data_IF_636389293060
#
_entry.id   IF_636389293060
#
_cell.length_a   1.000
_cell.length_b   1.000
_cell.length_c   1.000
_cell.angle_alpha   90.00
_cell.angle_beta   90.00
_cell.angle_gamma   90.00
#
_symmetry.space_group_name_H-M   'P 1'
#
loop_
_entity.id
_entity.type
_entity.pdbx_description
1 polymer ?
#
# COMPACT_ATOMS: atom_id res chain seq x y z
N UNK A 1 52.66 14.86 -50.80
CA UNK A 1 52.74 13.54 -49.93
C UNK A 1 54.07 13.91 -49.36
N UNK A 2 53.93 13.65 -47.73
CA UNK A 2 54.02 14.52 -47.02
C UNK A 2 55.96 14.50 -46.29
N UNK A 3 56.21 15.61 -45.73
CA UNK A 3 56.83 16.05 -44.18
C UNK A 3 57.32 16.99 -44.12
N UNK A 4 57.58 17.71 -42.78
CA UNK A 4 58.63 18.37 -42.14
C UNK A 4 57.99 18.51 -40.77
N UNK A 5 58.40 18.22 -39.91
CA UNK A 5 58.17 18.68 -38.26
C UNK A 5 58.34 20.40 -38.10
N UNK A 6 57.46 20.36 -36.82
CA UNK A 6 58.12 21.32 -36.07
C UNK A 6 57.23 21.54 -34.51
N UNK A 7 58.37 21.46 -33.78
CA UNK A 7 59.19 21.04 -32.45
C UNK A 7 57.63 21.37 -31.39
N UNK A 8 57.76 20.21 -30.20
CA UNK A 8 57.69 20.45 -28.64
C UNK A 8 57.88 21.74 -28.05
N UNK A 9 57.16 22.06 -27.12
CA UNK A 9 57.78 22.96 -26.05
C UNK A 9 56.22 22.64 -24.85
N UNK A 10 56.96 22.40 -23.15
CA UNK A 10 56.37 22.06 -22.66
C UNK A 10 56.43 22.89 -21.42
N UNK A 11 54.93 23.46 -21.35
CA UNK A 11 53.97 23.92 -19.78
C UNK A 11 53.27 23.69 -19.42
N UNK A 12 52.94 23.07 -18.56
CA UNK A 12 53.45 22.83 -17.33
C UNK A 12 51.84 23.18 -16.38
N UNK A 13 51.68 21.90 -16.09
CA UNK A 13 50.52 22.46 -14.28
C UNK A 13 49.41 21.06 -14.08
N UNK A 14 49.80 20.87 -12.91
CA UNK A 14 50.05 19.52 -11.98
C UNK A 14 48.73 18.61 -11.58
N UNK A 15 48.48 17.79 -12.20
CA UNK A 15 48.03 16.52 -11.43
C UNK A 15 47.84 16.23 -9.77
N UNK A 16 47.17 16.66 -9.14
CA UNK A 16 47.06 16.58 -7.66
C UNK A 16 47.28 14.45 -6.94
N UNK A 17 48.86 14.35 -6.25
CA UNK A 17 48.85 12.86 -6.16
C UNK A 17 47.34 12.64 -4.62
N UNK A 18 47.56 11.63 -4.66
CA UNK A 18 46.48 10.60 -3.65
C UNK A 18 47.27 10.93 -2.22
N UNK A 19 46.30 11.69 -1.38
CA UNK A 19 46.85 11.86 -0.17
C UNK A 19 46.80 9.71 0.25
N UNK A 20 47.80 10.24 0.53
CA UNK A 20 48.57 8.51 2.24
C UNK A 20 47.98 9.44 3.32
N UNK A 21 47.16 8.06 3.98
CA UNK A 21 46.73 8.40 5.17
C UNK A 21 47.70 7.97 6.18
N UNK A 22 48.71 8.75 6.73
CA UNK A 22 50.01 8.39 7.76
C UNK A 22 48.73 7.39 9.10
N UNK A 23 49.17 6.69 9.49
CA UNK A 23 48.45 6.27 10.64
C UNK A 23 49.59 6.54 11.88
N UNK A 24 49.29 7.48 12.47
CA UNK A 24 49.79 7.37 14.01
C UNK A 24 50.46 6.38 15.02
N UNK A 25 51.46 6.37 14.88
CA UNK A 25 52.58 5.16 15.88
C UNK A 25 52.34 5.64 17.19
N UNK A 26 52.02 5.57 18.29
CA UNK A 26 51.97 5.72 19.77
C UNK A 26 53.56 4.58 19.67
N UNK A 27 54.59 5.10 19.87
CA UNK A 27 55.52 4.83 21.02
C UNK A 27 55.12 4.21 22.24
N UNK A 28 55.53 2.57 22.42
CA UNK A 28 55.52 2.14 23.44
C UNK A 28 56.66 1.09 23.81
N UNK A 29 57.51 1.72 24.69
CA UNK A 29 58.88 0.95 25.20
C UNK A 29 58.90 -0.21 25.44
N UNK A 30 59.48 -0.72 25.54
CA UNK A 30 60.01 -2.28 25.00
C UNK A 30 59.69 -2.80 26.66
N UNK A 31 59.10 -4.13 26.43
CA UNK A 31 59.50 -5.30 27.38
C UNK A 31 59.68 -6.52 26.26
N UNK A 32 60.54 -7.07 26.58
CA UNK A 32 60.82 -8.61 25.81
C UNK A 32 59.62 -9.62 26.92
N UNK A 33 58.52 -10.20 26.19
CA UNK A 33 58.22 -11.77 26.58
C UNK A 33 57.82 -12.42 25.69
N UNK A 34 57.81 -13.45 25.45
CA UNK A 34 57.66 -14.47 24.46
C UNK A 34 56.15 -14.74 24.54
N UNK A 35 55.49 -14.69 23.07
CA UNK A 35 53.98 -15.20 23.24
C UNK A 35 53.47 -15.33 21.63
N UNK A 36 53.07 -16.85 21.79
CA UNK A 36 52.72 -17.43 20.21
C UNK A 36 51.25 -16.71 20.01
N UNK A 37 51.35 -16.15 18.30
CA UNK A 37 50.38 -15.94 17.60
C UNK A 37 48.97 -16.73 17.83
N UNK A 38 48.04 -16.51 18.77
CA UNK A 38 46.88 -17.47 18.78
C UNK A 38 45.87 -17.53 17.14
N UNK A 39 45.07 -18.56 17.05
CA UNK A 39 44.22 -18.29 15.84
C UNK A 39 43.53 -17.90 15.45
N UNK A 40 43.05 -17.52 14.69
CA UNK A 40 42.16 -16.34 14.30
C UNK A 40 40.77 -16.77 14.85
N UNK A 41 39.94 -15.75 15.51
CA UNK A 41 38.46 -16.23 15.99
C UNK A 41 37.75 -16.78 15.06
N UNK A 42 37.42 -18.02 14.85
CA UNK A 42 36.32 -18.56 14.18
C UNK A 42 35.19 -17.83 14.46
N UNK A 43 34.46 -16.91 13.49
CA UNK A 43 32.89 -16.56 13.31
C UNK A 43 31.88 -17.60 14.16
N UNK A 44 31.63 -17.61 15.08
CA UNK A 44 30.87 -18.53 15.84
C UNK A 44 29.57 -18.52 14.96
N UNK A 45 29.07 -19.77 14.25
CA UNK A 45 27.98 -19.98 13.49
C UNK A 45 27.06 -19.78 14.38
N UNK A 46 26.17 -18.70 14.86
CA UNK A 46 24.52 -18.21 15.28
C UNK A 46 24.14 -19.30 14.80
N UNK A 47 23.52 -20.06 15.96
CA UNK A 47 22.77 -20.94 16.40
C UNK A 47 21.48 -21.12 15.49
N UNK A 48 20.72 -21.83 14.66
CA UNK A 48 19.52 -20.69 14.21
C UNK A 48 18.89 -21.06 15.86
N UNK A 49 17.82 -20.38 15.88
CA UNK A 49 17.24 -20.32 17.07
C UNK A 49 15.70 -21.10 16.37
N UNK A 50 15.24 -22.12 17.14
CA UNK A 50 14.31 -22.80 16.63
C UNK A 50 12.72 -22.04 16.62
N UNK A 51 12.27 -22.05 15.46
CA UNK A 51 10.94 -21.53 15.16
C UNK A 51 9.95 -21.54 16.34
N UNK A 52 9.63 -20.14 16.82
CA UNK A 52 8.36 -20.57 18.10
C UNK A 52 7.48 -21.05 17.73
N UNK A 53 6.15 -21.93 18.50
CA UNK A 53 5.78 -22.24 18.59
C UNK A 53 4.15 -21.07 18.76
N UNK A 54 3.49 -20.88 18.10
CA UNK A 54 2.57 -19.33 18.59
C UNK A 54 0.82 -20.62 18.73
N UNK A 55 0.58 -19.66 20.05
CA UNK A 55 -0.91 -20.27 20.22
C UNK A 55 -1.56 -19.33 19.27
N UNK A 56 -2.45 -19.90 18.83
CA UNK A 56 -3.73 -19.39 17.96
C UNK A 56 -5.15 -19.32 18.45
N UNK A 57 -5.55 -18.69 18.98
CA UNK A 57 -7.27 -18.40 19.43
C UNK A 57 -8.11 -19.03 18.87
N UNK A 58 -8.94 -19.73 18.52
CA UNK A 58 -10.19 -20.02 18.31
C UNK A 58 -10.76 -18.74 17.79
N UNK A 59 -11.71 -18.88 16.52
CA UNK A 59 -12.60 -17.61 16.20
C UNK A 59 -13.99 -17.84 16.21
N UNK A 60 -14.53 -17.19 16.50
CA UNK A 60 -16.38 -17.18 16.28
C UNK A 60 -16.69 -17.25 14.98
N UNK A 61 -17.41 -18.47 14.80
CA UNK A 61 -17.96 -18.77 13.36
C UNK A 61 -19.18 -17.89 13.03
N UNK A 62 -18.59 -17.51 11.29
CA UNK A 62 -20.00 -16.79 10.58
C UNK A 62 -19.92 -17.26 9.47
N UNK A 63 -21.61 -16.94 9.19
CA UNK A 63 -22.31 -17.55 7.83
C UNK A 63 -21.83 -16.56 6.51
N UNK A 64 -21.57 -16.76 5.42
CA UNK A 64 -21.60 -15.98 4.50
C UNK A 64 -22.32 -16.59 3.30
N UNK A 65 -23.00 -16.17 2.10
CA UNK A 65 -22.80 -16.64 0.72
C UNK A 65 -21.96 -16.56 0.11
N UNK A 66 -20.20 -15.61 0.21
CA UNK A 66 -19.36 -15.02 -0.74
C UNK A 66 -18.49 -16.74 -0.67
N UNK A 67 -18.47 -16.74 -2.04
CA UNK A 67 -17.86 -17.52 -3.00
C UNK A 67 -16.34 -17.16 -3.85
N UNK A 68 -16.12 -15.66 -3.96
CA UNK A 68 -15.44 -14.69 -4.26
C UNK A 68 -14.44 -15.02 -3.71
N UNK A 69 -12.76 -14.63 -4.51
CA UNK A 69 -11.78 -14.83 -3.98
C UNK A 69 -11.27 -13.59 -3.23
N UNK A 70 -10.58 -13.97 -1.58
CA UNK A 70 -9.98 -12.79 -0.96
C UNK A 70 -8.30 -13.04 -1.67
N UNK A 71 -8.05 -11.69 -1.69
CA UNK A 71 -6.64 -11.47 -1.91
C UNK A 71 -5.99 -10.18 -1.09
N UNK A 72 -4.77 -9.98 -0.58
CA UNK A 72 -3.64 -9.39 0.32
C UNK A 72 -2.86 -8.55 -0.98
N UNK A 73 -2.23 -7.66 -0.03
CA UNK A 73 -1.36 -6.85 -1.35
C UNK A 73 0.05 -6.51 0.16
N UNK A 74 0.57 -6.76 -1.37
CA UNK A 74 2.69 -6.20 -1.85
C UNK A 74 3.16 -6.98 -1.05
N UNK A 75 3.09 -7.70 0.14
CA UNK A 75 3.94 -8.07 1.39
C UNK A 75 3.21 -9.66 1.71
N UNK A 76 4.29 -10.80 1.85
CA UNK A 76 3.64 -11.52 2.68
C UNK A 76 4.24 -11.73 4.11
N UNK A 77 3.72 -11.50 5.35
CA UNK A 77 4.41 -11.64 6.80
C UNK A 77 5.60 -12.95 7.10
N UNK A 78 4.41 -13.78 6.89
CA UNK A 78 5.24 -15.59 6.50
C UNK A 78 6.79 -15.26 6.55
N UNK A 79 6.65 -15.06 5.34
CA UNK A 79 7.62 -15.01 4.19
C UNK A 79 8.91 -14.25 4.59
N UNK A 80 8.22 -12.58 4.84
CA UNK A 80 8.93 -11.72 4.89
C UNK A 80 9.92 -12.10 6.55
N UNK A 81 9.38 -12.55 7.34
CA UNK A 81 10.00 -12.69 9.01
C UNK A 81 10.84 -13.99 8.66
N UNK A 82 11.33 -14.74 7.75
CA UNK A 82 12.04 -15.54 7.72
C UNK A 82 13.54 -15.33 8.79
N UNK A 83 14.43 -16.45 9.07
CA UNK A 83 15.03 -16.37 9.67
C UNK A 83 16.29 -17.86 8.92
N UNK A 84 17.23 -17.12 9.18
CA UNK A 84 17.93 -15.85 9.12
C UNK A 84 17.80 -15.05 7.86
N UNK A 85 18.02 -13.77 7.88
CA UNK A 85 17.31 -13.08 7.05
C UNK A 85 17.74 -13.11 5.43
N UNK A 86 18.80 -13.46 5.30
CA UNK A 86 19.61 -13.87 3.85
C UNK A 86 18.25 -15.05 3.38
N UNK A 87 17.07 -15.57 3.97
CA UNK A 87 15.81 -16.09 3.46
C UNK A 87 14.80 -15.39 3.53
N UNK A 88 14.56 -14.23 3.62
CA UNK A 88 13.54 -13.30 3.42
C UNK A 88 13.04 -12.93 2.11
N UNK A 89 11.86 -13.62 2.05
CA UNK A 89 10.93 -13.26 0.28
C UNK A 89 10.46 -11.99 0.52
N UNK A 90 10.74 -11.37 -0.34
CA UNK A 90 9.73 -9.95 -0.25
C UNK A 90 9.78 -9.23 -1.35
N UNK A 91 8.94 -8.25 -2.40
CA UNK A 91 8.92 -7.92 -3.46
C UNK A 91 8.86 -6.37 -3.88
N UNK A 92 10.16 -5.56 -2.34
CA UNK A 92 9.84 -4.34 -2.52
C UNK A 92 11.14 -3.67 -2.15
N UNK A 93 12.10 -4.52 -2.83
CA UNK A 93 13.72 -3.92 -2.35
C UNK A 93 13.61 -2.40 -3.31
N UNK A 94 13.89 -1.28 -2.81
CA UNK A 94 14.12 -0.59 -3.15
C UNK A 94 15.73 0.44 -2.54
N UNK A 95 16.15 1.48 -2.93
CA UNK A 95 16.92 2.25 -2.56
C UNK A 95 16.72 3.56 -3.03
N UNK A 96 17.95 4.62 -2.45
CA UNK A 96 18.26 6.01 -2.76
C UNK A 96 18.81 6.14 -3.69
N UNK A 97 18.68 7.61 -4.07
CA UNK A 97 19.08 8.02 -5.52
C UNK A 97 20.68 7.78 -5.65
N UNK A 98 21.00 8.50 -4.17
CA UNK A 98 23.00 8.43 -4.01
C UNK A 98 23.33 7.13 -3.99
N UNK A 99 22.46 5.89 -4.08
CA UNK A 99 22.94 4.50 -4.08
C UNK A 99 22.94 4.06 -5.35
N UNK A 100 21.89 5.23 -6.39
CA UNK A 100 22.11 4.94 -7.84
C UNK A 100 23.13 5.26 -8.49
N UNK A 101 23.77 6.63 -8.11
CA UNK A 101 24.80 7.27 -8.32
C UNK A 101 25.96 6.64 -7.70
N UNK A 102 26.52 5.97 -6.89
CA UNK A 102 27.45 5.57 -7.05
C UNK A 102 27.63 3.79 -7.28
N UNK A 103 26.39 3.10 -7.38
CA UNK A 103 26.67 1.65 -8.08
C UNK A 103 26.36 1.53 -8.79
N UNK A 104 25.56 2.62 -9.79
CA UNK A 104 24.91 2.40 -11.33
C UNK A 104 23.77 1.64 -11.50
N UNK A 105 22.96 1.82 -12.33
CA UNK A 105 21.77 1.31 -12.73
C UNK A 105 21.66 -0.48 -12.63
N UNK A 106 22.62 -1.00 -12.69
CA UNK A 106 22.46 -2.62 -13.29
C UNK A 106 22.53 -3.38 -11.91
N UNK A 107 23.30 -2.34 -10.84
CA UNK A 107 22.93 -2.84 -9.75
C UNK A 107 21.36 -2.68 -9.00
N UNK A 108 20.52 -1.52 -9.55
CA UNK A 108 19.62 -0.99 -9.42
C UNK A 108 18.01 -2.36 -10.09
N UNK A 109 18.90 -2.74 -11.40
CA UNK A 109 18.08 -3.89 -11.77
C UNK A 109 17.75 -5.18 -11.43
N UNK A 110 18.92 -5.41 -10.55
CA UNK A 110 19.38 -6.50 -9.72
C UNK A 110 18.45 -6.31 -8.28
N UNK A 111 18.08 -5.39 -8.12
CA UNK A 111 16.92 -5.60 -7.24
C UNK A 111 15.96 -5.56 -8.28
N UNK A 112 15.59 -5.14 -8.84
CA UNK A 112 14.39 -5.65 -9.28
C UNK A 112 14.10 -7.18 -10.02
N UNK A 113 15.45 -7.48 -10.45
CA UNK A 113 15.74 -9.42 -11.14
C UNK A 113 14.90 -9.84 -9.48
N UNK A 114 15.52 -9.40 -8.23
CA UNK A 114 15.45 -9.72 -6.99
C UNK A 114 13.81 -10.14 -6.38
N UNK A 115 13.77 -9.26 -6.79
CA UNK A 115 12.26 -8.54 -6.60
C UNK A 115 11.14 -9.52 -7.26
N UNK A 116 11.35 -9.67 -8.60
CA UNK A 116 10.46 -10.79 -9.18
C UNK A 116 11.06 -12.51 -9.09
N UNK A 117 11.86 -13.02 -8.93
CA UNK A 117 12.43 -13.98 -8.00
C UNK A 117 11.22 -14.20 -6.86
N UNK A 118 11.28 -13.38 -5.71
CA UNK A 118 11.17 -13.45 -4.99
C UNK A 118 9.30 -13.59 -4.95
N UNK A 119 8.55 -12.92 -5.98
CA UNK A 119 7.14 -13.14 -6.42
C UNK A 119 7.10 -14.43 -6.89
N UNK A 120 7.95 -15.06 -7.82
CA UNK A 120 7.69 -16.24 -7.58
C UNK A 120 7.17 -17.15 -6.83
N UNK A 121 8.55 -17.15 -5.60
CA UNK A 121 8.15 -17.55 -4.20
C UNK A 121 6.78 -17.59 -3.90
N UNK A 122 6.53 -16.10 -3.74
CA UNK A 122 5.52 -15.51 -3.18
C UNK A 122 3.81 -16.21 -3.99
N UNK A 123 3.63 -16.17 -5.19
CA UNK A 123 2.72 -17.06 -6.04
C UNK A 123 2.24 -18.69 -5.62
N UNK A 124 4.18 -19.30 -5.83
CA UNK A 124 4.07 -20.29 -5.52
C UNK A 124 3.24 -20.84 -3.80
N UNK A 125 3.56 -20.18 -2.95
CA UNK A 125 3.44 -19.98 -1.12
C UNK A 125 1.89 -20.02 -1.67
N UNK A 126 1.23 -18.91 -2.46
CA UNK A 126 0.03 -18.32 -1.98
C UNK A 126 -0.67 -19.53 -2.28
N UNK A 127 -0.39 -19.82 -3.74
CA UNK A 127 -0.99 -21.11 -4.06
C UNK A 127 -1.25 -22.46 -3.04
N UNK A 128 -0.10 -22.79 -2.17
CA UNK A 128 -0.02 -23.60 -1.32
C UNK A 128 -0.86 -23.23 -0.18
N UNK A 129 -1.62 -22.27 0.06
CA UNK A 129 -2.34 -22.12 0.91
C UNK A 129 -3.69 -21.16 0.61
N UNK A 130 -4.38 -21.55 -0.87
CA UNK A 130 -5.34 -21.18 -1.09
C UNK A 130 -5.85 -19.75 -1.22
N UNK A 131 -4.59 -19.01 -1.74
CA UNK A 131 -4.77 -17.47 -1.63
C UNK A 131 -4.25 -17.45 -3.69
N UNK A 132 -5.38 -16.58 -3.98
CA UNK A 132 -5.47 -16.77 -5.66
C UNK A 132 -5.83 -15.23 -5.89
N UNK A 133 -5.42 -14.28 -4.72
CA UNK A 133 -5.49 -12.73 -5.28
C UNK A 133 -4.36 -12.18 -4.75
N UNK A 134 -3.40 -11.20 -5.59
CA UNK A 134 -2.22 -10.95 -5.10
C UNK A 134 -2.55 -8.86 -5.55
N UNK A 135 -2.07 -8.41 -4.94
CA UNK A 135 -1.56 -7.29 -5.40
C UNK A 135 -0.12 -6.95 -4.94
N UNK A 136 0.15 -6.65 -6.60
CA UNK A 136 2.28 -6.80 -6.53
C UNK A 136 2.59 -4.97 -5.78
N UNK A 137 3.52 -5.30 -5.25
CA UNK A 137 3.88 -3.72 -4.66
C UNK A 137 4.49 -2.40 -5.81
N UNK A 138 3.93 -1.64 -5.46
CA UNK A 138 4.78 -0.62 -6.43
C UNK A 138 6.37 -0.36 -6.83
N UNK A 139 6.91 -0.92 -5.66
CA UNK A 139 8.57 -0.89 -5.77
C UNK A 139 9.25 -2.30 -5.82
N UNK A 140 8.52 -2.63 -6.60
CA UNK A 140 8.93 -3.94 -7.74
C UNK A 140 10.37 -4.00 -8.65
N UNK A 141 10.16 -2.69 -8.97
CA UNK A 141 11.39 -2.45 -9.63
C UNK A 141 11.90 -0.74 -9.32
N UNK A 142 12.81 -0.30 -8.77
CA UNK A 142 13.00 1.06 -8.27
C UNK A 142 13.48 1.81 -9.28
N UNK A 143 12.54 3.01 -8.86
CA UNK A 143 12.59 4.07 -9.65
C UNK A 143 12.52 4.26 -11.22
N UNK A 144 11.55 2.85 -11.79
CA UNK A 144 11.93 2.54 -12.80
C UNK A 144 10.81 3.41 -13.74
N UNK A 145 10.15 4.20 -13.11
CA UNK A 145 9.30 5.54 -13.98
C UNK A 145 9.96 7.05 -13.65
N UNK A 146 11.16 6.97 -12.61
CA UNK A 146 11.43 8.00 -12.65
C UNK A 146 12.26 8.91 -13.96
N UNK A 147 12.41 10.24 -13.54
CA UNK A 147 12.36 11.20 -15.27
C UNK A 147 13.68 10.69 -15.34
N UNK A 148 14.87 10.78 -14.59
CA UNK A 148 16.10 10.69 -15.19
C UNK A 148 17.25 9.37 -14.89
N UNK A 149 16.12 8.71 -13.99
CA UNK A 149 16.75 7.03 -13.49
C UNK A 149 15.95 5.87 -14.16
N UNK A 150 15.20 6.60 -14.36
CA UNK A 150 14.02 5.28 -15.03
C UNK A 150 14.66 4.55 -16.29
N UNK A 151 13.92 3.14 -16.63
CA UNK A 151 14.73 1.90 -17.26
C UNK A 151 13.34 1.23 -18.03
N UNK A 152 13.46 0.51 -18.88
CA UNK A 152 12.38 -0.47 -19.30
C UNK A 152 12.41 -1.40 -18.91
N UNK A 153 11.67 -2.84 -18.64
CA UNK A 153 11.52 -4.01 -17.49
C UNK A 153 12.34 -4.97 -18.54
N UNK A 154 12.54 -4.38 -19.94
CA UNK A 154 12.71 -5.52 -21.27
C UNK A 154 14.39 -6.91 -20.73
N UNK A 155 14.98 -5.99 -19.77
CA UNK A 155 16.64 -6.78 -19.24
C UNK A 155 15.74 -8.06 -18.27
N UNK A 156 14.64 -7.77 -18.04
CA UNK A 156 13.76 -8.68 -16.73
C UNK A 156 12.91 -9.98 -17.55
N UNK A 157 12.28 -9.46 -18.78
CA UNK A 157 11.10 -9.77 -19.28
C UNK A 157 10.92 -11.64 -18.93
N UNK A 158 11.87 -12.27 -19.22
CA UNK A 158 11.72 -13.75 -19.51
C UNK A 158 11.63 -14.35 -18.25
N UNK A 159 12.12 -13.56 -16.96
CA UNK A 159 11.75 -13.61 -15.82
C UNK A 159 10.53 -13.37 -15.13
N UNK A 160 9.69 -12.28 -15.43
CA UNK A 160 8.56 -11.22 -15.25
C UNK A 160 7.66 -12.51 -16.11
N UNK A 161 7.91 -13.15 -17.62
CA UNK A 161 7.11 -13.78 -18.27
C UNK A 161 7.03 -15.19 -17.05
N UNK A 162 8.10 -15.89 -16.95
CA UNK A 162 7.93 -17.02 -15.97
C UNK A 162 7.26 -16.44 -14.52
N UNK A 163 7.28 -15.79 -13.66
CA UNK A 163 6.44 -15.34 -13.07
C UNK A 163 4.95 -15.15 -13.15
N UNK A 164 4.50 -14.60 -14.89
CA UNK A 164 3.17 -14.73 -14.87
C UNK A 164 2.22 -16.15 -15.34
N UNK A 165 3.64 -16.51 -16.01
CA UNK A 165 3.00 -18.31 -16.43
C UNK A 165 2.86 -18.83 -15.17
N UNK A 166 3.39 -18.74 -14.19
CA UNK A 166 3.18 -19.39 -12.91
C UNK A 166 1.65 -19.07 -12.56
N UNK A 167 1.56 -17.72 -12.12
CA UNK A 167 0.12 -17.08 -12.05
C UNK A 167 -0.67 -17.72 -12.89
N UNK A 168 -0.89 -17.28 -14.31
CA UNK A 168 -1.70 -18.10 -14.64
C UNK A 168 -1.95 -19.41 -14.79
N UNK A 169 -1.11 -20.45 -14.50
CA UNK A 169 -1.45 -21.70 -14.43
C UNK A 169 -2.14 -21.63 -13.33
N UNK A 170 -2.20 -21.50 -12.22
CA UNK A 170 -2.73 -21.09 -11.10
C UNK A 170 -3.85 -20.81 -11.05
N UNK A 171 -4.19 -19.82 -12.11
CA UNK A 171 -5.29 -19.08 -11.95
C UNK A 171 -5.30 -17.65 -11.28
N UNK A 172 -3.86 -17.12 -10.60
CA UNK A 172 -3.65 -15.97 -9.72
C UNK A 172 -4.35 -14.94 -11.08
N UNK A 173 -4.99 -14.13 -9.84
CA UNK A 173 -5.14 -12.28 -10.57
C UNK A 173 -3.90 -11.61 -9.59
N UNK A 174 -3.37 -11.11 -10.47
CA UNK A 174 -2.31 -10.05 -10.02
C UNK A 174 -2.81 -8.60 -10.96
N UNK A 175 -2.79 -7.92 -9.82
CA UNK A 175 -3.02 -6.22 -10.04
C UNK A 175 -2.17 -4.67 -9.47
N UNK A 176 -1.80 -3.67 -9.43
CA UNK A 176 -1.24 -2.98 -8.94
C UNK A 176 -2.40 -1.79 -7.76
N UNK A 177 -1.67 -1.09 -7.35
CA UNK A 177 -1.98 -0.02 -7.19
C UNK A 177 -0.73 0.74 -6.87
N UNK A 178 -0.93 1.82 -7.58
CA UNK A 178 0.32 3.26 -8.01
C UNK A 178 -0.19 4.14 -6.91
N UNK A 179 1.42 4.43 -6.20
CA UNK A 179 1.13 5.17 -4.80
C UNK A 179 0.33 6.52 -5.08
N UNK A 180 0.18 7.29 -3.92
CA UNK A 180 -0.57 8.48 -3.88
C UNK A 180 -0.10 9.91 -4.76
N UNK A 181 1.36 9.59 -5.09
CA UNK A 181 1.87 10.77 -5.71
C UNK A 181 1.56 10.64 -7.07
N UNK A 182 0.96 9.14 -7.65
CA UNK A 182 -0.15 9.25 -8.75
C UNK A 182 -0.90 10.19 -9.18
N UNK A 183 -1.13 11.57 -9.60
CA UNK A 183 -2.02 12.43 -9.30
C UNK A 183 -2.46 12.48 -11.06
N UNK A 184 -3.18 12.07 -11.62
CA UNK A 184 -3.83 12.42 -12.87
C UNK A 184 -4.55 13.76 -13.11
N UNK A 185 -5.35 14.38 -11.88
CA UNK A 185 -6.38 15.34 -11.88
C UNK A 185 -5.20 16.66 -11.28
N UNK A 186 -3.51 16.81 -11.33
CA UNK A 186 -2.83 17.72 -11.14
C UNK A 186 -3.10 18.87 -11.90
N UNK A 187 -3.25 19.86 -11.32
CA UNK A 187 -2.91 21.36 -12.26
C UNK A 187 -0.94 21.27 -12.60
N UNK A 188 -0.02 20.79 -12.12
CA UNK A 188 0.64 20.31 -12.57
C UNK A 188 1.16 19.86 -13.75
N UNK A 189 1.58 19.88 -14.48
CA UNK A 189 1.75 19.17 -16.04
C UNK A 189 3.05 18.08 -15.67
N UNK A 190 4.18 18.67 -15.06
CA UNK A 190 4.97 17.56 -14.45
C UNK A 190 4.42 16.54 -13.54
N UNK A 191 3.81 16.90 -12.74
CA UNK A 191 2.82 15.82 -11.72
C UNK A 191 2.01 14.92 -12.65
N UNK A 192 1.11 14.95 -13.79
CA UNK A 192 0.29 14.63 -14.49
C UNK A 192 1.65 13.40 -15.39
N UNK A 193 2.86 14.38 -15.76
CA UNK A 193 4.05 13.67 -16.78
C UNK A 193 4.58 12.68 -16.01
N UNK A 194 4.62 12.70 -14.57
CA UNK A 194 5.23 11.40 -13.61
C UNK A 194 4.41 10.65 -13.51
N UNK A 195 2.74 10.61 -13.50
CA UNK A 195 1.94 9.67 -13.32
C UNK A 195 1.63 8.97 -14.21
N UNK A 196 1.63 9.27 -15.65
CA UNK A 196 1.71 8.76 -17.06
C UNK A 196 3.00 7.83 -17.12
N UNK A 197 4.25 8.10 -16.75
CA UNK A 197 5.27 7.03 -16.75
C UNK A 197 5.38 6.31 -15.79
N UNK A 198 4.54 6.33 -14.46
CA UNK A 198 4.64 5.51 -13.69
C UNK A 198 3.38 4.44 -13.86
N UNK A 199 2.37 4.75 -14.66
CA UNK A 199 1.17 3.82 -15.33
C UNK A 199 2.01 2.75 -16.21
N UNK A 200 2.51 3.50 -16.97
CA UNK A 200 3.83 3.04 -18.77
C UNK A 200 3.92 1.78 -17.93
N UNK A 201 4.87 2.38 -16.50
CA UNK A 201 5.52 1.50 -15.89
C UNK A 201 5.15 0.23 -15.74
N UNK A 202 3.81 0.12 -14.97
CA UNK A 202 2.78 -0.76 -14.32
C UNK A 202 2.32 -1.71 -15.14
N UNK A 203 2.01 -0.74 -16.21
CA UNK A 203 1.52 -1.52 -17.89
C UNK A 203 2.55 -2.13 -18.21
N UNK A 204 3.94 -2.26 -18.78
CA UNK A 204 4.76 -2.71 -18.84
C UNK A 204 4.96 -3.78 -18.19
N UNK A 205 5.15 -3.83 -16.21
CA UNK A 205 5.45 -4.99 -16.53
C UNK A 205 4.11 -6.12 -15.93
N UNK A 206 2.94 -5.85 -16.03
CA UNK A 206 1.90 -6.63 -16.00
C UNK A 206 2.10 -7.43 -17.96
N UNK A 207 2.30 -6.67 -18.56
CA UNK A 207 2.50 -6.82 -20.30
C UNK A 207 3.46 -8.11 -20.49
N UNK A 208 5.09 -7.51 -19.93
CA UNK A 208 5.93 -8.90 -19.98
C UNK A 208 5.31 -9.81 -19.01
N UNK A 209 4.91 -9.62 -18.06
CA UNK A 209 4.31 -10.90 -17.62
C UNK A 209 2.89 -11.72 -17.67
N UNK A 210 2.36 -11.20 -19.28
CA UNK A 210 1.41 -11.79 -19.91
C UNK A 210 -0.01 -11.74 -18.95
N UNK A 211 0.21 -11.27 -17.77
CA UNK A 211 -1.44 -11.41 -17.67
C UNK A 211 -2.22 -10.41 -18.02
N UNK A 212 -3.48 -10.96 -17.80
CA UNK A 212 -4.54 -10.51 -18.73
C UNK A 212 -5.34 -9.52 -18.29
N UNK A 213 -6.73 -8.96 -18.85
CA UNK A 213 -7.42 -8.04 -18.49
C UNK A 213 -7.30 -7.55 -17.03
N UNK A 214 -8.24 -8.95 -16.32
CA UNK A 214 -8.24 -8.97 -14.86
C UNK A 214 -6.96 -8.04 -14.15
N UNK A 215 -5.44 -7.76 -14.90
CA UNK A 215 -4.68 -7.17 -14.60
C UNK A 215 -4.90 -5.84 -15.11
N UNK A 216 -5.47 -5.20 -13.39
CA UNK A 216 -5.58 -3.67 -13.24
C UNK A 216 -4.76 -2.92 -12.96
N UNK A 217 -4.85 -1.60 -13.11
CA UNK A 217 -3.84 -0.38 -11.93
C UNK A 217 -5.24 0.30 -11.35
N UNK A 218 -5.60 0.08 -9.87
CA UNK A 218 -5.84 1.28 -8.60
C UNK A 218 -5.39 2.61 -8.71
N UNK A 219 -6.09 3.40 -8.64
CA UNK A 219 -5.45 5.19 -8.46
C UNK A 219 -7.09 5.55 -7.98
N UNK A 220 -6.73 5.85 -6.96
CA UNK A 220 -7.78 7.36 -6.62
C UNK A 220 -7.87 8.44 -7.50
N UNK A 221 -8.86 8.93 -7.00
CA UNK A 221 -9.23 10.17 -7.79
C UNK A 221 -8.32 11.80 -7.77
N UNK A 222 -7.84 11.03 -6.68
CA UNK A 222 -6.57 12.52 -6.43
C UNK A 222 -6.83 13.82 -5.76
N UNK A 223 -6.14 14.15 -5.77
CA UNK A 223 -6.27 15.79 -4.83
C UNK A 223 -7.17 16.78 -5.71
N UNK A 224 -8.46 17.47 -4.95
CA UNK A 224 -9.33 18.05 -5.45
C UNK A 224 -8.68 19.41 -5.94
N UNK A 225 -7.43 20.28 -5.34
CA UNK A 225 -6.38 21.06 -5.66
C UNK A 225 -7.29 22.47 -5.69
N UNK A 226 -8.79 22.44 -4.52
CA UNK A 226 -9.25 23.95 -4.43
C UNK A 226 -10.76 23.87 -5.01
N UNK A 227 -10.71 23.11 -6.71
CA UNK A 227 -12.02 22.76 -7.20
C UNK A 227 -11.98 21.34 -8.10
N UNK A 228 -13.36 20.68 -7.05
CA UNK A 228 -13.16 19.25 -7.44
C UNK A 228 -13.53 19.22 -9.00
N UNK A 229 -14.83 19.64 -9.62
CA UNK A 229 -15.13 20.12 -10.80
C UNK A 229 -13.59 20.34 -12.05
N UNK A 230 -13.10 21.43 -11.86
CA UNK A 230 -12.01 21.24 -12.29
C UNK A 230 -10.48 20.36 -12.50
N UNK A 231 -10.80 19.95 -11.06
CA UNK A 231 -10.04 18.38 -11.15
C UNK A 231 -10.25 17.58 -11.97
N UNK A 232 -11.47 16.79 -11.82
CA UNK A 232 -11.79 15.85 -12.56
C UNK A 232 -12.20 16.12 -14.08
N UNK A 233 -12.12 17.78 -14.39
CA UNK A 233 -11.73 17.77 -16.10
C UNK A 233 -10.38 17.59 -16.09
N UNK A 234 -9.21 17.80 -15.17
CA UNK A 234 -8.04 17.30 -15.97
C UNK A 234 -7.79 15.94 -15.73
N UNK A 235 -8.61 14.99 -14.40
CA UNK A 235 -8.63 13.83 -15.04
C UNK A 235 -8.88 13.18 -16.20
N UNK A 236 -9.93 13.78 -16.55
CA UNK A 236 -10.39 13.28 -17.79
C UNK A 236 -9.65 13.39 -19.17
N UNK A 237 -8.90 14.56 -18.95
CA UNK A 237 -8.16 15.12 -20.21
C UNK A 237 -6.89 14.53 -20.44
N UNK A 238 -6.56 14.08 -19.18
CA UNK A 238 -5.37 13.10 -19.04
C UNK A 238 -5.26 11.72 -19.16
N UNK A 239 -6.29 10.96 -19.34
CA UNK A 239 -6.77 9.78 -19.30
C UNK A 239 -7.46 9.44 -20.72
N UNK A 240 -7.69 10.63 -21.24
CA UNK A 240 -8.58 10.54 -22.48
C UNK A 240 -6.95 11.09 -24.00
N UNK A 241 -6.06 11.66 -23.61
CA UNK A 241 -5.04 12.65 -24.16
C UNK A 241 -3.97 12.04 -23.84
N UNK A 242 -3.36 11.59 -22.80
CA UNK A 242 -2.36 11.29 -22.27
C UNK A 242 -1.67 9.63 -22.28
N UNK A 243 -2.36 8.92 -21.91
CA UNK A 243 -2.60 7.34 -21.72
C UNK A 243 -2.64 6.84 -23.01
N UNK A 244 -1.99 5.99 -23.24
CA UNK A 244 -1.72 4.99 -24.26
C UNK A 244 -2.87 3.97 -24.09
N UNK A 245 -3.53 3.62 -24.72
CA UNK A 245 -4.36 2.64 -24.85
C UNK A 245 -4.36 1.56 -24.30
N UNK A 246 -3.55 0.96 -24.38
CA UNK A 246 -3.08 -0.40 -23.23
C UNK A 246 -3.09 0.20 -21.53
N UNK A 247 -2.52 1.10 -21.90
CA UNK A 247 -2.62 1.92 -20.27
C UNK A 247 -4.09 2.54 -19.56
N UNK A 248 -4.57 2.77 -20.48
CA UNK A 248 -5.91 3.04 -19.82
C UNK A 248 -7.04 1.98 -20.03
N UNK A 249 -6.60 0.90 -20.95
CA UNK A 249 -7.62 -0.47 -20.94
C UNK A 249 -7.14 -1.17 -19.25
N UNK A 250 -6.27 -0.86 -18.71
CA UNK A 250 -5.88 -1.59 -17.08
C UNK A 250 -6.47 -0.48 -16.28
N UNK A 251 -6.39 1.05 -16.32
CA UNK A 251 -7.01 1.88 -15.48
C UNK A 251 -8.29 1.67 -14.89
N UNK A 252 -8.30 1.79 -13.65
CA UNK A 252 -9.17 1.57 -12.76
C UNK A 252 -9.17 2.89 -11.52
N UNK A 253 -10.45 3.03 -11.28
CA UNK A 253 -10.33 3.90 -9.90
C UNK A 253 -11.26 3.57 -8.77
N UNK A 254 -11.12 4.27 -7.78
CA UNK A 254 -10.87 3.85 -6.39
C UNK A 254 -11.72 5.27 -5.68
N UNK A 255 -12.73 5.12 -5.01
CA UNK A 255 -13.33 6.08 -4.06
C UNK A 255 -12.67 6.47 -2.92
N UNK A 256 -12.31 7.34 -2.14
CA UNK A 256 -11.77 7.37 -1.06
C UNK A 256 -12.51 8.33 0.02
N UNK A 257 -11.54 8.37 0.93
CA UNK A 257 -12.14 8.49 2.44
C UNK A 257 -11.76 10.26 2.07
N UNK A 258 -11.71 11.65 1.81
CA UNK A 258 -11.20 12.53 1.87
C UNK A 258 -11.70 13.68 0.74
N UNK A 259 -11.74 12.96 -0.28
CA UNK A 259 -11.50 13.72 -1.63
C UNK A 259 -12.78 14.00 -2.80
N UNK A 260 -13.15 11.96 -2.64
CA UNK A 260 -13.98 11.83 -4.02
C UNK A 260 -14.67 10.30 -2.86
N UNK A 261 -15.97 10.79 -2.61
CA UNK A 261 -17.13 9.34 -2.50
C UNK A 261 -16.97 8.57 -3.87
N UNK A 262 -17.61 7.41 -3.20
CA UNK A 262 -18.16 6.77 -4.79
C UNK A 262 -19.15 7.52 -5.76
N UNK A 263 -19.82 8.09 -5.12
CA UNK A 263 -20.96 8.92 -6.01
C UNK A 263 -20.65 9.76 -6.42
N UNK A 264 -19.55 11.04 -6.12
CA UNK A 264 -18.67 11.67 -6.93
C UNK A 264 -18.09 11.30 -8.21
N UNK A 265 -17.04 10.10 -7.76
CA UNK A 265 -16.35 9.51 -9.00
C UNK A 265 -16.94 8.71 -10.01
N UNK A 266 -18.27 7.89 -9.65
CA UNK A 266 -18.77 7.41 -10.20
C UNK A 266 -19.42 8.12 -12.03
N UNK A 267 -19.57 9.21 -11.50
CA UNK A 267 -20.09 9.67 -13.27
C UNK A 267 -18.99 9.38 -14.31
N UNK A 268 -17.36 9.78 -13.52
CA UNK A 268 -16.61 9.97 -14.31
C UNK A 268 -16.31 8.74 -15.05
N UNK A 269 -16.05 7.23 -14.21
CA UNK A 269 -15.81 6.22 -14.59
C UNK A 269 -17.15 5.81 -15.77
N UNK A 270 -18.30 6.05 -15.60
CA UNK A 270 -19.30 5.82 -16.58
C UNK A 270 -19.15 6.35 -17.81
N UNK A 271 -18.85 7.94 -17.66
CA UNK A 271 -18.29 8.54 -18.98
C UNK A 271 -17.10 7.61 -19.57
N UNK A 272 -16.15 7.55 -19.18
CA UNK A 272 -15.08 6.94 -19.87
C UNK A 272 -14.64 5.35 -20.29
N UNK A 273 -15.63 4.87 -19.27
CA UNK A 273 -15.42 3.54 -19.51
C UNK A 273 -14.31 2.80 -18.65
N UNK A 274 -14.12 3.66 -17.61
CA UNK A 274 -13.27 3.29 -17.09
C UNK A 274 -13.86 2.36 -15.56
N UNK A 275 -13.66 1.44 -14.89
CA UNK A 275 -14.30 0.29 -13.88
C UNK A 275 -13.79 1.54 -12.53
N UNK A 276 -14.84 1.20 -11.85
CA UNK A 276 -14.67 1.47 -10.08
C UNK A 276 -14.75 0.04 -9.55
N UNK A 277 -13.29 0.42 -8.43
CA UNK A 277 -13.35 -0.40 -7.49
C UNK A 277 -14.09 0.17 -6.00
N UNK A 278 -15.19 -0.03 -5.71
CA UNK A 278 -15.57 0.20 -4.47
C UNK A 278 -15.03 -0.09 -2.91
N UNK A 279 -14.32 1.23 -2.40
CA UNK A 279 -13.56 0.61 -1.34
C UNK A 279 -14.91 0.82 -0.09
N UNK A 280 -14.74 -0.71 0.91
CA UNK A 280 -15.98 -0.38 1.75
C UNK A 280 -15.61 1.03 3.46
N UNK A 281 -14.08 0.94 2.88
CA UNK A 281 -13.61 1.70 4.61
C UNK A 281 -13.68 3.03 4.50
N UNK A 282 -13.04 3.59 2.92
CA UNK A 282 -13.31 4.30 2.26
C UNK A 282 -14.90 4.96 2.36
N UNK A 283 -15.97 4.66 1.99
CA UNK A 283 -17.53 5.12 1.85
C UNK A 283 -17.78 4.85 2.93
N UNK A 284 -17.33 3.37 4.05
CA UNK A 284 -17.40 4.23 5.54
C UNK A 284 -17.28 5.49 6.28
N UNK A 285 -16.33 6.49 5.95
CA UNK A 285 -15.62 7.41 6.14
C UNK A 285 -16.40 8.54 5.56
N UNK A 286 -16.27 8.49 3.79
CA UNK A 286 -16.96 9.71 3.17
C UNK A 286 -18.03 8.89 2.50
N UNK A 287 -18.93 8.63 2.82
CA UNK A 287 -20.11 7.86 2.42
C UNK A 287 -21.21 8.66 1.48
N UNK A 288 -21.22 7.39 0.00
CA UNK A 288 -22.23 8.10 -0.58
C UNK A 288 -23.58 8.48 -0.16
N UNK A 289 -24.68 9.30 -0.99
CA UNK A 289 -26.13 9.65 -0.58
C UNK A 289 -26.84 8.47 -1.27
N UNK A 290 -26.61 7.56 -1.47
CA UNK A 290 -27.08 6.50 -2.39
C UNK A 290 -26.25 5.40 -1.60
N UNK A 291 -27.66 4.04 -1.42
CA UNK A 291 -26.78 2.68 -1.15
C UNK A 291 -25.32 2.20 -1.69
N UNK A 292 -24.49 1.75 -0.81
CA UNK A 292 -23.17 0.86 -1.39
C UNK A 292 -23.77 -0.02 -2.75
N UNK A 293 -24.74 -1.13 -2.88
CA UNK A 293 -25.53 -1.48 -3.56
C UNK A 293 -26.16 -1.29 -4.90
N UNK A 294 -26.55 0.03 -5.28
CA UNK A 294 -26.53 1.11 -6.31
C UNK A 294 -25.58 1.24 -7.00
N UNK A 295 -24.19 2.06 -6.32
CA UNK A 295 -23.17 2.41 -6.73
C UNK A 295 -22.38 1.44 -6.74
N UNK A 296 -22.40 0.10 -6.54
CA UNK A 296 -21.84 -1.37 -6.51
C UNK A 296 -22.51 -1.71 -7.95
N UNK A 297 -23.80 -1.89 -7.97
CA UNK A 297 -24.38 -2.71 -9.26
C UNK A 297 -24.18 -1.43 -10.10
N UNK A 298 -24.08 -0.23 -10.46
CA UNK A 298 -23.73 0.76 -11.65
C UNK A 298 -22.03 0.19 -12.27
N UNK A 299 -21.55 0.32 -11.35
CA UNK A 299 -19.77 -0.03 -11.07
C UNK A 299 -20.10 -1.19 -11.94
N UNK A 300 -20.27 -2.31 -11.62
CA UNK A 300 -20.16 -3.99 -12.11
C UNK A 300 -20.90 -3.69 -13.45
N UNK A 301 -21.82 -2.86 -14.09
CA UNK A 301 -22.04 -2.79 -15.41
C UNK A 301 -20.94 -2.50 -15.67
N UNK A 302 -19.65 -1.53 -15.42
CA UNK A 302 -18.62 -1.44 -16.43
C UNK A 302 -17.79 -2.75 -16.04
N UNK A 303 -17.55 -2.99 -15.26
CA UNK A 303 -16.33 -4.30 -15.14
C UNK A 303 -17.04 -5.53 -16.26
N UNK A 304 -18.66 -5.64 -16.29
CA UNK A 304 -19.15 -6.75 -17.00
C UNK A 304 -19.16 -6.72 -18.63
N UNK A 305 -19.17 -5.01 -18.84
CA UNK A 305 -18.51 -4.85 -20.12
C UNK A 305 -17.62 -4.72 -20.90
N UNK A 306 -16.49 -4.67 -19.74
CA UNK A 306 -15.20 -5.00 -19.63
C UNK A 306 -14.29 -5.81 -20.06
N UNK A 307 -15.64 -7.17 -19.78
CA UNK A 307 -15.34 -8.63 -18.88
C UNK A 307 -13.87 -8.72 -18.33
N UNK A 308 -13.77 -8.07 -17.21
CA UNK A 308 -13.42 -8.36 -16.40
C UNK A 308 -13.91 -8.48 -14.87
N UNK A 309 -13.42 -9.24 -13.86
CA UNK A 309 -13.84 -10.05 -12.82
C UNK A 309 -13.86 -8.59 -11.68
N UNK A 310 -15.21 -8.14 -11.39
CA UNK A 310 -15.17 -6.95 -10.33
C UNK A 310 -14.27 -7.18 -9.32
N UNK A 311 -13.71 -6.15 -8.80
CA UNK A 311 -13.02 -6.23 -7.60
C UNK A 311 -13.48 -4.79 -6.94
N UNK A 312 -13.20 -5.27 -5.51
CA UNK A 312 -13.64 -4.42 -4.27
C UNK A 312 -12.42 -4.09 -3.48
N UNK A 313 -12.55 -3.79 -2.58
CA UNK A 313 -11.13 -3.26 -1.74
C UNK A 313 -12.57 -3.48 -0.17
N UNK A 314 -11.64 -4.14 1.10
CA UNK A 314 -12.03 -3.90 2.46
C UNK A 314 -10.90 -3.64 3.20
N UNK A 315 -11.53 -2.59 4.21
CA UNK A 315 -10.64 -2.56 5.37
C UNK A 315 -11.13 -2.28 6.41
N UNK A 316 -10.95 -2.65 7.56
CA UNK A 316 -11.30 -1.64 8.89
C UNK A 316 -10.74 -0.66 9.94
N UNK A 317 -11.28 0.35 10.41
CA UNK A 317 -10.68 1.30 11.25
C UNK A 317 -9.96 0.22 12.76
N UNK A 318 -8.89 0.92 12.85
CA UNK A 318 -8.51 0.36 14.35
C UNK A 318 -9.30 0.09 15.42
N UNK A 319 -9.32 -0.74 16.28
CA UNK A 319 -9.81 -0.46 17.22
C UNK A 319 -9.72 0.25 18.42
N UNK A 320 -10.66 1.09 18.68
CA UNK A 320 -10.42 2.41 19.80
C UNK A 320 -10.26 3.58 18.86
N UNK A 321 -10.16 3.75 17.28
CA UNK A 321 -10.13 5.22 16.78
C UNK A 321 -10.97 6.12 16.76
N UNK A 322 -10.82 7.02 17.11
CA UNK A 322 -12.27 8.05 17.05
C UNK A 322 -12.54 8.90 16.30
N UNK A 323 -11.14 9.46 16.23
CA UNK A 323 -10.60 11.01 15.05
C UNK A 323 -11.26 10.10 13.84
N UNK A 324 -11.02 11.07 12.52
CA UNK A 324 -11.02 10.51 10.93
C UNK A 324 -10.08 10.18 11.23
N UNK A 325 -8.85 11.31 11.28
CA UNK A 325 -7.35 10.96 10.75
C UNK A 325 -6.75 9.28 11.19
N UNK A 326 -7.32 9.02 12.37
CA UNK A 326 -7.20 7.46 13.23
C UNK A 326 -8.17 6.49 12.64
N UNK A 327 -9.54 6.43 12.41
CA UNK A 327 -9.70 5.76 11.77
C UNK A 327 -9.58 5.41 10.03
N UNK A 328 -9.01 6.15 9.37
CA UNK A 328 -8.00 5.96 8.40
C UNK A 328 -7.41 5.01 8.32
N UNK A 329 -6.40 4.71 9.64
CA UNK A 329 -5.45 3.57 9.96
C UNK A 329 -6.45 2.30 9.77
N UNK A 330 -5.54 1.27 8.55
CA UNK A 330 -6.53 0.34 8.85
C UNK A 330 -6.01 -0.80 9.58
N UNK A 331 -6.66 -1.34 10.16
CA UNK A 331 -6.74 -2.74 11.69
C UNK A 331 -5.95 -3.51 10.39
N UNK A 332 -5.33 -4.22 11.67
CA UNK A 332 -4.43 -5.27 11.72
C UNK A 332 -5.14 -6.63 10.64
N UNK A 333 -6.28 -6.82 11.31
CA UNK A 333 -7.28 -7.85 10.89
C UNK A 333 -8.43 -7.35 10.57
N UNK A 334 -9.34 -7.45 9.83
CA UNK A 334 -10.64 -7.51 9.88
C UNK A 334 -11.68 -8.43 10.03
N UNK A 335 -12.71 -8.19 10.64
CA UNK A 335 -13.32 -9.06 11.57
C UNK A 335 -14.43 -9.73 11.21
N UNK A 336 -14.62 -8.65 10.17
CA UNK A 336 -16.23 -8.74 9.05
C UNK A 336 -15.86 -8.80 8.33
N UNK A 337 -16.83 -9.75 6.65
CA UNK A 337 -16.87 -9.56 5.78
C UNK A 337 -18.29 -7.98 5.46
N UNK A 338 -18.73 -7.71 4.42
CA UNK A 338 -19.84 -6.81 4.38
C UNK A 338 -20.99 -7.49 4.15
N UNK A 339 -21.97 -6.73 4.75
CA UNK A 339 -23.48 -7.78 4.52
C UNK A 339 -23.79 -8.05 3.09
N UNK A 340 -23.81 -6.97 2.47
CA UNK A 340 -24.13 -6.69 1.01
C UNK A 340 -23.03 -7.24 -0.13
N UNK A 341 -22.26 -7.84 0.39
CA UNK A 341 -21.25 -8.04 -0.17
C UNK A 341 -21.58 -8.89 -1.27
N UNK A 342 -21.38 -9.00 -2.85
CA UNK A 342 -21.54 -9.31 -4.08
C UNK A 342 -21.33 -11.20 -3.58
N UNK A 343 -21.96 -12.12 -4.01
CA UNK A 343 -21.65 -13.53 -3.76
C UNK A 343 -19.74 -14.00 -4.39
N UNK A 344 -19.61 -13.11 -5.37
CA UNK A 344 -18.69 -14.02 -6.75
C UNK A 344 -17.90 -12.53 -7.19
N UNK A 345 -17.13 -12.25 -6.94
CA UNK A 345 -16.18 -10.79 -7.01
C UNK A 345 -14.58 -11.41 -6.55
N UNK A 346 -13.84 -9.95 -7.33
CA UNK A 346 -12.47 -10.16 -5.82
C UNK A 346 -12.23 -9.47 -5.29
N UNK A 347 -12.22 -9.67 -4.00
CA UNK A 347 -12.43 -9.04 -2.47
C UNK A 347 -10.51 -8.64 -1.98
N UNK A 348 -9.91 -7.73 -2.01
CA UNK A 348 -8.61 -7.12 -2.02
C UNK A 348 -9.27 -6.49 -0.26
N UNK A 349 -7.92 -7.52 0.74
CA UNK A 349 -7.87 -7.29 2.16
C UNK A 349 -7.08 -6.57 2.26
N UNK A 350 -7.01 -5.15 2.86
CA UNK A 350 -6.54 -3.86 2.85
C UNK A 350 -5.40 -4.05 4.11
N UNK A 351 -5.33 -4.97 5.11
CA UNK A 351 -5.37 -4.73 6.37
C UNK A 351 -3.39 -5.05 6.56
N UNK A 352 -2.76 -4.82 7.68
CA UNK A 352 -1.83 -4.59 7.88
C UNK A 352 -0.81 -5.88 8.21
N UNK A 353 -1.60 -6.91 8.54
CA UNK A 353 -0.88 -8.46 8.51
C UNK A 353 -1.18 -9.17 7.48
N UNK A 354 -1.95 -8.65 6.62
CA UNK A 354 -1.70 -8.97 5.30
C UNK A 354 -2.27 -10.18 5.01
N UNK A 355 -1.44 -11.40 4.25
CA UNK A 355 -2.04 -13.09 4.54
C UNK A 355 -2.67 -13.37 5.48
N UNK A 356 -2.20 -12.86 6.60
CA UNK A 356 -3.33 -13.06 8.39
C UNK A 356 -4.32 -13.18 8.24
N UNK A 357 -4.65 -11.83 7.59
CA UNK A 357 -6.38 -10.93 7.37
C UNK A 357 -6.73 -11.67 6.55
N UNK A 358 -6.69 -12.05 5.89
CA UNK A 358 -7.15 -13.15 4.60
C UNK A 358 -7.45 -14.76 5.09
N UNK A 359 -6.62 -15.15 6.16
CA UNK A 359 -6.59 -16.16 6.70
C UNK A 359 -7.56 -16.20 7.96
N UNK A 360 -7.44 -15.30 8.46
CA UNK A 360 -8.75 -14.74 9.59
C UNK A 360 -10.09 -14.86 8.94
N UNK A 361 -10.50 -14.01 7.88
CA UNK A 361 -11.79 -14.76 7.05
C UNK A 361 -12.23 -15.55 6.80
N UNK A 362 -10.91 -16.36 6.04
CA UNK A 362 -11.33 -17.60 5.91
C UNK A 362 -11.25 -18.92 7.29
N UNK A 363 -11.06 -18.57 8.50
CA UNK A 363 -11.02 -19.00 9.50
C UNK A 363 -12.62 -18.55 10.30
N UNK A 364 -12.67 -17.19 10.01
CA UNK A 364 -14.21 -17.00 10.20
C UNK A 364 -15.59 -17.51 9.76
N UNK A 365 -15.50 -17.09 8.61
CA UNK A 365 -16.53 -18.00 7.68
C UNK A 365 -16.11 -19.13 6.33
N UNK A 366 -15.63 -19.93 7.37
CA UNK A 366 -15.09 -21.16 6.62
C UNK A 366 -14.79 -21.27 5.02
N UNK A 367 -14.21 -20.12 4.14
CA UNK A 367 -14.60 -20.06 3.32
C UNK A 367 -13.08 -20.82 2.08
N UNK A 368 -11.90 -21.53 3.35
CA UNK A 368 -10.92 -22.33 2.86
C UNK A 368 -10.49 -22.43 3.80
N UNK A 369 -9.55 -24.00 3.86
CA UNK A 369 -8.78 -24.61 4.51
C UNK A 369 -7.96 -23.92 5.21
N UNK A 370 -7.11 -23.66 6.73
CA UNK A 370 -5.71 -22.81 6.63
C UNK A 370 -4.50 -23.67 6.95
N UNK A 371 -3.57 -23.61 7.01
CA UNK A 371 -2.54 -24.25 7.43
C UNK A 371 -1.92 -23.93 8.80
N UNK A 372 -2.07 -24.64 9.81
CA UNK A 372 -2.26 -24.05 11.06
C UNK A 372 -0.38 -23.02 11.61
N UNK A 373 0.25 -24.23 10.70
CA UNK A 373 1.89 -23.59 10.92
C UNK A 373 1.77 -22.45 9.73
N UNK A 374 0.92 -22.00 9.16
CA UNK A 374 0.88 -20.44 8.70
C UNK A 374 0.51 -19.47 9.60
N UNK A 375 0.07 -19.67 10.24
CA UNK A 375 -0.96 -18.54 11.61
C UNK A 375 0.08 -17.92 12.18
N UNK A 376 -0.46 -16.65 12.42
CA UNK A 376 0.40 -15.96 13.23
C UNK A 376 -0.49 -15.54 14.35
N UNK A 377 -0.20 -15.17 15.71
CA UNK A 377 -0.90 -14.74 16.69
C UNK A 377 -1.50 -13.07 16.39
N UNK A 378 -2.25 -12.23 16.27
CA UNK A 378 -2.97 -11.05 16.46
C UNK A 378 -1.89 -10.54 17.39
N UNK A 379 -1.46 -8.94 16.98
CA UNK A 379 -0.83 -8.11 18.01
C UNK A 379 -1.90 -8.03 19.22
N UNK A 380 -1.57 -7.90 20.40
CA UNK A 380 -2.14 -7.55 21.30
C UNK A 380 -2.11 -6.06 21.95
N UNK A 381 -1.55 -5.48 21.19
CA UNK A 381 -1.11 -3.89 21.27
C UNK A 381 -1.72 -3.50 20.04
N UNK A 382 -2.72 -3.38 19.05
CA UNK A 382 -2.31 -2.80 18.04
C UNK A 382 -1.99 -1.05 18.03
N UNK A 383 -0.86 -0.88 17.26
CA UNK A 383 -0.70 0.65 17.48
C UNK A 383 -1.99 1.21 16.92
N UNK A 384 -2.23 2.66 17.29
CA UNK A 384 -2.91 3.57 17.03
C UNK A 384 -2.53 5.05 15.96
N UNK A 385 -0.96 4.82 15.86
CA UNK A 385 -0.41 5.69 14.85
C UNK A 385 -0.66 5.61 13.31
N UNK A 386 -0.43 6.48 12.70
CA UNK A 386 -0.43 6.58 10.98
C UNK A 386 0.69 6.19 10.73
N UNK A 387 1.56 6.13 11.26
CA UNK A 387 2.89 6.23 11.08
C UNK A 387 3.38 4.90 11.13
N UNK A 388 3.56 3.85 10.29
CA UNK A 388 3.72 2.43 9.95
C UNK A 388 4.73 1.61 11.17
N UNK A 389 4.34 0.78 11.17
CA UNK A 389 4.93 -0.28 12.91
C UNK A 389 6.35 0.13 12.90
N UNK A 390 7.01 0.87 13.64
CA UNK A 390 8.37 0.76 13.96
C UNK A 390 8.29 -0.16 14.74
N UNK A 391 9.72 -0.40 14.39
CA UNK A 391 10.13 -2.03 15.15
C UNK A 391 10.65 -1.00 16.38
N UNK A 392 10.17 -1.23 17.31
CA UNK A 392 10.38 -0.73 18.41
C UNK A 392 11.57 -1.79 19.26
N UNK A 393 12.29 -2.13 18.85
CA UNK A 393 13.45 -3.53 19.74
C UNK A 393 13.41 -2.86 21.06
N UNK A 394 13.23 -1.70 21.32
CA UNK A 394 13.08 -1.20 23.14
C UNK A 394 11.78 -1.74 23.89
N UNK A 395 10.84 -1.67 23.28
CA UNK A 395 9.51 -2.44 23.71
C UNK A 395 9.53 -3.86 24.39
N UNK A 396 10.42 -4.72 23.60
CA UNK A 396 10.45 -5.88 23.67
C UNK A 396 11.54 -6.14 24.59
N UNK A 397 12.49 -5.74 24.80
CA UNK A 397 13.14 -5.44 25.64
C UNK A 397 12.62 -5.37 27.18
N UNK A 398 11.70 -4.42 27.42
CA UNK A 398 11.07 -3.92 28.43
C UNK A 398 10.21 -5.31 28.97
N UNK A 399 9.60 -5.52 28.38
CA UNK A 399 8.83 -6.90 28.71
C UNK A 399 9.23 -7.71 29.14
N UNK A 400 10.48 -8.39 28.13
CA UNK A 400 11.24 -9.82 29.02
C UNK A 400 11.84 -9.02 30.39
N UNK A 401 12.17 -8.10 30.42
CA UNK A 401 12.56 -7.72 31.70
C UNK A 401 11.77 -7.19 33.04
N UNK A 402 10.16 -7.26 32.66
CA UNK A 402 9.76 -7.74 33.43
C UNK A 402 9.12 -8.58 34.00
N UNK A 403 9.10 -9.70 33.11
CA UNK A 403 8.93 -10.49 33.43
C UNK A 403 9.62 -11.91 33.69
N UNK A 404 11.20 -11.12 34.13
CA UNK A 404 11.99 -11.81 34.85
C UNK A 404 12.17 -11.65 36.21
N UNK A 405 11.74 -9.99 36.44
CA UNK A 405 11.77 -9.50 37.85
C UNK A 405 10.60 -9.81 38.53
N UNK A 406 9.70 -10.87 38.31
CA UNK A 406 8.10 -11.46 39.08
C UNK A 406 8.69 -12.39 39.07
N UNK A 407 9.89 -13.42 38.75
CA UNK A 407 10.70 -15.02 38.97
C UNK A 407 11.28 -15.27 40.45
N UNK A 408 11.70 -13.65 41.71
CA UNK A 408 12.86 -13.97 42.80
C UNK A 408 12.16 -13.25 43.92
N UNK A 409 11.08 -13.27 44.28
CA UNK A 409 10.71 -13.34 45.84
C UNK A 409 10.48 -14.77 46.28
N UNK A 410 10.84 -15.69 46.72
CA UNK A 410 10.44 -16.73 47.60
C UNK A 410 11.34 -16.76 48.79
N UNK A 411 11.43 -16.58 49.72
CA UNK A 411 11.75 -16.58 50.87
C UNK A 411 12.22 -15.40 52.07
N UNK A 412 11.08 -14.74 52.45
CA UNK A 412 11.32 -14.95 53.98
C UNK A 412 9.54 -14.65 54.92
N UNK A 413 10.11 -15.39 56.39
CA UNK A 413 9.07 -15.53 57.40
C UNK A 413 8.66 -14.65 57.92
N UNK A 414 7.66 -14.40 58.31
CA UNK A 414 6.77 -13.69 59.59
C UNK A 414 7.37 -12.76 60.73
N UNK A 415 6.74 -11.61 60.98
CA UNK A 415 6.22 -11.36 62.01
C UNK A 415 5.49 -9.83 62.52
N UNK A 416 4.25 -9.99 63.27
CA UNK A 416 3.75 -9.14 63.88
C UNK A 416 3.33 -7.65 63.58
N UNK A 417 1.82 -7.55 63.82
CA UNK A 417 1.49 -6.35 64.98
C UNK A 417 1.06 -4.99 63.76
N UNK A 418 -0.55 -4.82 63.90
CA UNK A 418 -1.40 -3.62 64.29
C UNK A 418 -1.47 -2.50 63.34
N UNK A 419 -2.67 -2.39 63.03
CA UNK A 419 -4.03 -1.08 63.18
C UNK A 419 -3.77 0.03 62.48
N UNK A 420 -4.97 0.27 61.59
CA UNK A 420 -5.42 1.93 62.07
C UNK A 420 -5.23 2.47 60.47
N UNK A 421 -6.75 2.87 59.79
CA UNK A 421 -7.61 4.15 59.52
C UNK A 421 -6.90 4.78 58.59
N UNK A 422 -7.93 6.04 57.46
CA UNK A 422 -7.87 7.13 57.03
C UNK A 422 -8.06 6.52 55.49
N UNK A 423 -9.27 6.95 55.14
CA UNK A 423 -9.80 7.51 54.03
C UNK A 423 -8.99 9.11 53.58
N UNK A 424 -9.14 8.87 51.78
CA UNK A 424 -8.59 10.35 51.58
C UNK A 424 -9.38 11.53 51.44
N UNK A 425 -8.73 12.39 51.70
CA UNK A 425 -9.49 14.19 50.90
C UNK A 425 -8.71 14.71 50.09
N UNK A 426 -8.82 15.06 49.33
CA UNK A 426 -8.66 15.75 47.96
C UNK A 426 -8.03 16.98 48.45
N UNK A 427 -7.03 18.01 47.75
CA UNK A 427 -7.60 19.47 46.97
C UNK A 427 -6.93 19.36 45.78
N UNK A 428 -7.51 20.45 45.05
CA UNK A 428 -7.39 21.03 44.13
C UNK A 428 -5.89 22.01 43.73
N UNK A 429 -5.73 21.96 42.56
CA UNK A 429 -5.86 23.67 41.99
C UNK A 429 -5.20 23.36 40.12
N UNK A 430 -6.47 23.61 39.52
CA UNK A 430 -6.12 23.83 38.29
C UNK A 430 -5.37 25.47 37.67
N UNK A 431 -4.53 25.05 36.73
CA UNK A 431 -4.11 26.58 35.91
C UNK A 431 -4.48 26.48 34.95
N UNK A 432 -5.89 27.34 34.15
CA UNK A 432 -6.09 27.71 32.73
C UNK A 432 -4.90 28.67 31.96
N UNK A 433 -4.67 27.97 30.90
CA UNK A 433 -4.75 28.97 30.26
C UNK A 433 -5.35 29.17 28.65
N UNK A 434 -6.13 30.01 28.50
CA UNK A 434 -6.79 30.04 26.98
C UNK A 434 -6.96 31.16 26.61
N UNK A 435 -6.25 31.42 25.52
CA UNK A 435 -5.84 33.14 24.29
C UNK A 435 -5.65 32.69 23.19
N UNK A 436 -6.68 33.40 22.56
CA UNK A 436 -6.07 33.60 20.95
C UNK A 436 -7.33 32.79 20.25
N UNK A 437 -8.66 33.16 20.10
CA UNK A 437 -8.74 33.56 18.30
C UNK A 437 -10.53 33.68 18.27
N UNK A 438 -10.43 35.06 17.97
CA UNK A 438 -11.32 35.63 17.90
C UNK A 438 -11.07 37.13 17.59
N UNK A 439 -11.48 37.65 15.77
CA UNK A 439 -12.57 38.35 15.36
C UNK A 439 -11.88 38.23 13.36
N UNK A 440 -13.04 38.08 12.97
CA UNK A 440 -13.21 38.97 11.30
C UNK A 440 -15.00 38.58 11.19
N UNK A 441 -16.11 39.70 11.81
CA UNK A 441 -17.11 39.43 11.22
C UNK A 441 -16.96 41.18 10.35
N UNK A 442 -17.82 41.55 9.61
CA UNK A 442 -19.29 41.47 9.02
C UNK A 442 -19.05 42.36 7.74
N UNK A 443 -20.07 42.04 6.52
CA UNK A 443 -20.86 42.41 6.48
C UNK A 443 -21.49 42.24 4.62
N UNK A 444 -22.18 42.04 4.15
CA UNK A 444 -23.76 42.86 4.48
C UNK A 444 -24.72 41.79 3.30
N UNK A 445 -26.19 41.62 4.04
CA UNK A 445 -27.35 42.06 3.27
C UNK A 445 -27.91 40.96 2.67
N UNK A 446 -29.01 40.75 3.13
CA UNK A 446 -29.96 39.81 2.47
C UNK A 446 -30.93 40.62 1.74
N UNK A 447 -31.71 40.21 0.46
CA UNK A 447 -32.80 40.62 0.21
C UNK A 447 -33.95 39.71 -0.49
N UNK A 448 -35.16 39.56 0.17
CA UNK A 448 -35.78 38.96 0.07
C UNK A 448 -37.47 39.80 -0.65
N UNK A 449 -38.34 39.44 -1.08
CA UNK A 449 -39.50 39.52 -1.37
C UNK A 449 -40.29 39.47 -2.74
N UNK A 450 -40.90 38.59 -3.19
CA UNK A 450 -42.74 38.39 -3.19
C UNK A 450 -43.41 39.49 -4.19
N UNK A 451 -43.85 39.14 -5.24
CA UNK A 451 -44.69 37.88 -5.66
C UNK A 451 -45.48 38.38 -7.15
N UNK A 452 -46.60 37.23 -7.67
CA UNK A 452 -47.60 37.18 -8.25
C UNK A 452 -47.08 36.60 -9.55
N UNK A 453 -47.61 35.49 -10.14
CA UNK A 453 -48.85 34.69 -11.58
C UNK A 453 -49.74 35.79 -11.98
N UNK A 454 -50.19 36.26 -12.98
CA UNK A 454 -51.30 34.95 -13.38
C UNK A 454 -51.22 34.93 -15.02
N UNK A 455 -51.74 33.97 -15.11
CA UNK A 455 -52.02 33.17 -16.67
C UNK A 455 -51.95 33.24 -17.98
N UNK A 456 -51.41 31.99 -18.66
CA UNK A 456 -52.38 31.75 -19.62
C UNK A 456 -52.04 30.15 -19.93
N UNK A 457 -53.22 29.66 -20.69
CA UNK A 457 -52.86 28.06 -20.73
C UNK A 457 -54.26 28.21 -21.83
N UNK A 458 -54.59 26.99 -22.89
CA UNK A 458 -53.65 26.55 -24.08
C UNK A 458 -54.76 26.91 -25.50
N UNK A 459 -54.53 26.02 -26.47
CA UNK A 459 -54.66 24.78 -26.39
C UNK A 459 -53.70 24.31 -27.62
N UNK A 460 -53.45 23.34 -27.80
CA UNK A 460 -53.96 21.65 -27.70
C UNK A 460 -53.29 20.49 -29.39
N UNK A 461 -53.26 19.64 -28.69
CA UNK A 461 -52.78 18.31 -29.39
C UNK A 461 -53.08 17.91 -31.17
N UNK A 462 -52.43 16.75 -31.74
CA UNK A 462 -52.84 15.82 -32.41
C UNK A 462 -51.33 15.10 -32.87
N UNK A 463 -51.89 13.86 -32.80
CA UNK A 463 -51.14 12.55 -33.58
C UNK A 463 -50.86 12.62 -34.93
N UNK A 464 -50.30 11.68 -35.51
CA UNK A 464 -50.35 10.79 -36.00
C UNK A 464 -48.71 10.03 -37.01
N UNK A 465 -48.31 8.99 -36.39
CA UNK A 465 -48.67 7.63 -37.62
C UNK A 465 -47.57 7.37 -38.62
N UNK A 466 -46.83 6.18 -38.39
CA UNK A 466 -45.81 5.10 -38.91
C UNK A 466 -45.90 5.79 -40.77
N UNK A 467 -44.61 5.04 -40.87
CA UNK A 467 -44.21 4.24 -41.72
C UNK A 467 -42.97 3.91 -41.49
N UNK A 468 -43.28 2.30 -42.11
CA UNK A 468 -41.77 1.23 -42.11
C UNK A 468 -41.52 0.79 -44.08
N UNK A 469 -40.17 0.88 -43.66
CA UNK A 469 -39.52 0.03 -45.07
C UNK A 469 -38.57 -0.38 -44.90
N UNK A 470 -39.02 -1.98 -45.05
CA UNK A 470 -37.78 -2.56 -45.64
C UNK A 470 -36.91 -2.43 -47.11
N UNK A 471 -35.58 -3.12 -46.91
CA UNK A 471 -34.46 -3.27 -48.21
C UNK A 471 -33.79 -3.95 -47.95
N UNK A 472 -34.10 -5.54 -48.59
CA UNK A 472 -32.28 -6.70 -48.63
C UNK A 472 -31.58 -6.62 -47.85
#
# INVERSE_FOLDING_TARGET
MPTILISVFQLGEKRPKPRKRVKKSKEVQGGEDGGEAGPPKKRRKRQLKPEPEYIISDVERKESTFKGRLGYACLNTVLRNKRPASESVFCSRTCRIDSINKNGLDWVKDLGRQNVRDLITMIQWNEDNGIQFLRLSSEMFPFASHEKHGYSLEYCADLLKEAGDLAKRYGHRLTTHPGQFTQLGSPRDAVRGAAVRELNYHCQMLDLMGVGVDGVMVVHGGGTYGDKTAALDRLKQTVTEQLLPHVRARLVLENDEMCYNAEELLPLCEELDVPLVFDYHHDMLNPSSIPPSEIITRADAIWKRRRIRPKQHISEPRPGAVTLMERRAHADRCETLPVDLPDDMDLMVEAKDKEQAVFHLYRIYGLAPVIHANLRPSDPNPSKETKGRKSNKRTAQSMAAQLNDSNEISNLQDNGDELADGTPVGDSSDIDVSGLLANCATSASQSQAQAQDPIESPPGNRRSKRVRNNRS
#
